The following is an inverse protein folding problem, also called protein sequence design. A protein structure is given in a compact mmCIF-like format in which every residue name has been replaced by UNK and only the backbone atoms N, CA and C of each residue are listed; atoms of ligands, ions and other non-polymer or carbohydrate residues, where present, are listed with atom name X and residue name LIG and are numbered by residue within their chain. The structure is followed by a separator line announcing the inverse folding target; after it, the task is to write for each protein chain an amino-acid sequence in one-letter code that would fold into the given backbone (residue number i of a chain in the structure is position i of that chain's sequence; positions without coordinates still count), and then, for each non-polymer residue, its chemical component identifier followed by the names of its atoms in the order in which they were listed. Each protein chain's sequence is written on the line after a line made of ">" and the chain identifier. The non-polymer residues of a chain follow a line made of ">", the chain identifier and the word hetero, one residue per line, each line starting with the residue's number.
data_IF_106408104063
#
_entry.id   IF_106408104063
#
_cell.length_a   1.000
_cell.length_b   1.000
_cell.length_c   1.000
_cell.angle_alpha   90.00
_cell.angle_beta   90.00
_cell.angle_gamma   90.00
#
_symmetry.space_group_name_H-M   'P 1'
#
loop_
_entity.id
_entity.type
_entity.pdbx_description
1 polymer ?
#
# COMPACT_ATOMS: atom_id res chain seq x y z
N UNK A 1 -0.20 -6.81 -5.04
CA UNK A 1 -0.23 -8.01 -4.77
C UNK A 1 0.76 -8.72 -4.29
N UNK A 2 2.48 -8.01 -4.90
CA UNK A 2 3.34 -8.33 -4.09
C UNK A 2 3.59 -8.15 -2.90
N UNK A 3 3.03 -7.44 -2.26
CA UNK A 3 2.70 -7.42 -0.37
C UNK A 3 2.10 -8.78 0.39
N UNK A 4 0.97 -9.10 -0.46
CA UNK A 4 0.41 -9.87 0.15
C UNK A 4 0.75 -11.14 -0.01
N UNK A 5 1.46 -11.48 -1.51
CA UNK A 5 2.30 -12.88 -1.51
C UNK A 5 3.45 -12.81 -0.41
N UNK A 6 3.83 -11.28 -0.50
CA UNK A 6 5.03 -11.69 0.50
C UNK A 6 4.83 -12.38 1.86
N UNK A 7 3.44 -11.24 2.49
CA UNK A 7 3.01 -11.68 3.67
C UNK A 7 2.92 -13.12 3.61
N UNK A 8 2.02 -13.91 3.13
CA UNK A 8 2.01 -15.17 3.17
C UNK A 8 2.61 -16.09 2.66
N UNK A 9 3.72 -16.19 2.27
CA UNK A 9 5.16 -16.96 2.04
C UNK A 9 6.17 -16.61 2.96
N UNK A 10 6.35 -15.88 4.04
CA UNK A 10 6.26 -15.59 5.12
C UNK A 10 6.07 -16.23 6.82
N UNK A 11 4.37 -16.77 6.62
CA UNK A 11 3.47 -17.12 7.63
C UNK A 11 2.54 -16.14 8.32
N UNK A 12 2.53 -14.75 7.07
CA UNK A 12 1.44 -14.16 8.02
C UNK A 12 0.19 -14.74 6.68
N UNK A 13 -0.98 -13.38 6.68
CA UNK A 13 -2.26 -14.19 6.43
C UNK A 13 -2.54 -12.82 5.58
N UNK A 14 -3.17 -12.50 4.80
CA UNK A 14 -4.03 -11.90 3.62
C UNK A 14 -4.95 -12.88 3.42
N UNK A 15 -6.20 -11.32 2.80
CA UNK A 15 -7.62 -11.84 2.13
C UNK A 15 -8.40 -10.35 1.91
N UNK A 16 -9.73 -11.00 1.08
CA UNK A 16 -10.10 -9.73 0.58
C UNK A 16 -10.75 -8.84 1.67
N UNK A 17 -10.59 -7.05 1.13
CA UNK A 17 -11.18 -6.05 1.82
C UNK A 17 -12.76 -6.41 1.97
N UNK A 18 -13.32 -5.83 3.56
CA UNK A 18 -14.47 -6.04 3.47
C UNK A 18 -15.36 -5.04 2.09
N UNK A 19 -14.94 -3.83 2.12
CA UNK A 19 -14.99 -3.04 1.09
C UNK A 19 -15.28 -2.95 -0.13
N UNK A 20 -14.39 -4.51 -0.55
CA UNK A 20 -14.23 -4.94 -1.91
C UNK A 20 -12.98 -4.11 -2.59
N UNK A 21 -12.78 -3.05 -3.60
CA UNK A 21 -11.93 -2.39 -4.09
C UNK A 21 -11.50 -1.03 -3.68
N UNK A 22 -10.56 -0.78 -2.79
CA UNK A 22 -9.75 0.53 -2.27
C UNK A 22 -9.14 1.22 -3.25
N UNK A 23 -9.31 2.09 -3.92
CA UNK A 23 -9.07 2.40 -5.06
C UNK A 23 -9.18 4.25 -5.26
N UNK A 24 -7.62 4.98 -5.80
CA UNK A 24 -7.50 5.90 -5.56
C UNK A 24 -6.39 7.09 -4.60
N UNK A 25 -6.53 8.04 -4.63
CA UNK A 25 -5.79 8.94 -3.22
C UNK A 25 -6.18 8.66 -2.31
N UNK A 26 -5.80 7.57 -1.07
CA UNK A 26 -6.59 7.56 -0.04
C UNK A 26 -5.38 8.30 1.52
N UNK A 27 -5.89 8.41 2.56
CA UNK A 27 -4.97 8.76 3.67
C UNK A 27 -4.59 7.78 3.98
N UNK A 28 -3.37 8.05 4.97
CA UNK A 28 -2.66 7.28 5.99
C UNK A 28 -2.27 7.64 6.90
N UNK A 29 -2.12 6.60 7.90
CA UNK A 29 -1.98 7.42 9.19
C UNK A 29 -0.97 8.32 9.72
N UNK A 30 -0.08 8.23 8.77
CA UNK A 30 0.79 9.26 9.20
C UNK A 30 0.37 10.81 8.64
N UNK A 31 -0.97 11.17 7.91
CA UNK A 31 -1.28 12.34 7.57
C UNK A 31 -0.59 12.29 6.17
N UNK A 32 -0.25 11.18 5.32
CA UNK A 32 -0.21 11.31 4.03
C UNK A 32 -0.96 10.85 3.21
N UNK A 33 -1.04 11.07 2.04
CA UNK A 33 -2.19 10.46 0.73
C UNK A 33 -1.08 9.36 -0.12
N UNK A 34 -1.67 8.80 -0.11
CA UNK A 34 -0.91 7.43 -1.44
C UNK A 34 -1.87 7.07 -2.16
N UNK A 35 -1.46 6.41 -3.38
CA UNK A 35 -2.30 5.83 -4.29
C UNK A 35 -2.56 4.49 -3.92
N UNK A 36 -3.66 4.01 -4.00
CA UNK A 36 -4.32 2.86 -3.71
C UNK A 36 -4.75 2.02 -5.12
N UNK A 37 -4.54 1.02 -5.28
CA UNK A 37 -5.59 -0.15 -6.37
C UNK A 37 -5.58 -1.29 -5.42
N UNK A 38 -6.09 -1.51 -4.66
CA UNK A 38 -6.30 -3.74 -4.30
C UNK A 38 -7.87 -4.02 -3.93
N UNK A 39 -7.95 -5.19 -3.94
CA UNK A 39 -9.14 -5.39 -3.01
C UNK A 39 -9.21 -6.61 -1.70
N UNK A 40 -7.89 -6.95 -2.21
CA UNK A 40 -7.05 -7.74 -1.26
C UNK A 40 -6.14 -6.98 -0.12
N UNK A 41 -6.27 -7.27 1.35
CA UNK A 41 -5.38 -6.28 2.08
C UNK A 41 -4.65 -7.75 2.45
N UNK A 42 -3.51 -7.38 3.40
CA UNK A 42 -2.43 -8.28 4.70
C UNK A 42 -3.38 -8.10 5.96
N UNK A 43 -4.30 -9.11 6.64
CA UNK A 43 -4.62 -9.16 7.59
C UNK A 43 -4.19 -9.59 8.97
N UNK A 44 -2.90 -10.17 8.73
CA UNK A 44 -1.60 -10.52 9.52
C UNK A 44 -0.33 -10.12 8.93
N UNK A 45 0.57 -9.51 9.69
CA UNK A 45 2.00 -9.50 9.19
C UNK A 45 2.47 -10.91 9.89
N UNK A 46 3.80 -11.44 8.79
CA UNK A 46 4.60 -12.31 9.09
C UNK A 46 5.06 -12.42 10.42
N UNK A 47 5.12 -13.26 10.79
CA UNK A 47 5.87 -13.08 12.32
C UNK A 47 7.69 -12.74 12.48
N UNK A 48 7.96 -11.80 13.49
CA UNK A 48 9.07 -11.10 13.57
C UNK A 48 9.10 -9.73 12.22
N UNK A 49 8.26 -9.43 11.49
CA UNK A 49 7.87 -8.02 10.59
C UNK A 49 7.54 -7.03 11.53
N UNK A 50 7.68 -5.75 11.50
CA UNK A 50 6.87 -5.11 11.91
C UNK A 50 6.18 -4.67 11.02
N UNK A 51 4.84 -3.33 11.43
CA UNK A 51 4.06 -2.72 10.44
C UNK A 51 4.53 -1.53 10.15
N UNK A 52 4.88 -1.12 9.10
CA UNK A 52 5.57 0.11 8.99
C UNK A 52 4.97 1.48 8.77
N UNK A 53 3.61 1.00 7.95
CA UNK A 53 2.55 2.20 7.43
C UNK A 53 1.39 1.81 7.48
N UNK A 54 0.00 2.43 7.89
CA UNK A 54 -0.86 1.90 7.87
C UNK A 54 -1.63 2.87 7.83
N UNK A 55 -3.31 2.63 6.91
CA UNK A 55 -4.33 3.33 7.15
C UNK A 55 -5.87 2.85 7.59
N UNK A 56 -6.78 4.24 8.05
CA UNK A 56 -7.86 3.28 8.62
C UNK A 56 -8.62 2.49 7.91
N UNK A 57 -8.62 2.77 6.27
CA UNK A 57 -9.27 1.22 5.45
C UNK A 57 -8.09 0.45 5.20
N UNK A 58 -6.67 0.51 5.69
CA UNK A 58 -5.99 -0.68 5.36
C UNK A 58 -4.87 -0.59 6.60
N UNK A 59 -4.72 -1.15 7.69
CA UNK A 59 -4.31 -1.21 8.70
C UNK A 59 -2.77 -1.39 8.56
N UNK A 60 -2.69 -2.81 7.90
CA UNK A 60 -0.97 -2.98 7.41
C UNK A 60 -0.84 -2.86 6.07
N UNK A 61 -0.54 -1.38 5.67
CA UNK A 61 -0.57 -1.00 4.49
C UNK A 61 0.79 -1.20 4.20
N UNK A 62 2.36 -1.55 5.01
CA UNK A 62 3.26 -1.43 4.80
C UNK A 62 4.35 -2.59 5.88
N UNK A 63 4.39 -3.04 5.37
CA UNK A 63 5.60 -4.15 6.79
C UNK A 63 7.11 -4.55 6.39
N UNK A 64 7.87 -4.16 7.67
CA UNK A 64 9.18 -4.44 7.02
C UNK A 64 9.91 -5.54 8.37
N UNK A 65 10.80 -6.31 7.76
CA UNK A 65 11.44 -6.92 8.23
C UNK A 65 12.84 -6.34 9.48
N UNK A 66 12.64 -6.94 10.68
CA UNK A 66 13.56 -6.54 11.84
C UNK A 66 14.59 -5.66 11.45
N UNK A 67 15.58 -6.18 10.10
CA UNK A 67 16.48 -5.79 9.97
C UNK A 67 16.52 -4.83 8.76
N UNK A 68 15.55 -4.56 8.67
CA UNK A 68 14.76 -3.58 7.19
C UNK A 68 15.49 -3.95 5.78
N UNK A 69 15.78 -5.30 5.50
CA UNK A 69 15.77 -5.74 4.21
C UNK A 69 15.16 -5.93 3.58
N UNK A 70 13.87 -6.35 4.30
CA UNK A 70 12.85 -6.88 3.43
C UNK A 70 11.72 -6.00 3.31
N UNK A 71 10.73 -5.17 2.60
CA UNK A 71 9.65 -4.37 2.90
C UNK A 71 8.93 -4.90 1.76
N UNK A 72 7.41 -4.42 1.97
CA UNK A 72 6.25 -4.88 1.41
C UNK A 72 5.34 -3.56 1.56
N UNK A 73 4.64 -3.22 0.59
CA UNK A 73 3.93 -1.79 0.75
C UNK A 73 2.71 -2.12 -0.24
N UNK A 74 1.45 -1.91 0.65
CA UNK A 74 -0.08 -2.03 0.01
C UNK A 74 -0.09 -0.56 -1.02
N UNK A 75 0.21 0.23 -0.86
CA UNK A 75 0.22 1.49 -2.04
C UNK A 75 1.33 1.53 -3.03
N UNK A 76 0.84 2.12 -3.97
CA UNK A 76 1.64 2.50 -5.17
C UNK A 76 2.79 3.55 -5.34
N UNK A 77 3.67 3.80 -5.06
CA UNK A 77 4.57 5.01 -5.15
C UNK A 77 4.81 5.12 -6.47
N UNK A 78 4.50 4.36 -7.01
CA UNK A 78 5.11 4.35 -8.50
C UNK A 78 3.78 4.38 -9.33
N UNK A 79 2.66 4.67 -9.32
CA UNK A 79 1.62 5.04 -9.81
C UNK A 79 1.13 6.91 -10.18
N UNK A 80 0.80 6.93 -11.13
CA UNK A 80 0.59 8.50 -11.33
C UNK A 80 -1.41 8.76 -10.77
N UNK A 81 -1.85 9.50 -10.76
CA UNK A 81 -3.06 9.85 -10.43
C UNK A 81 -3.77 9.60 -11.63
N UNK A 82 -3.63 9.87 -12.62
CA UNK A 82 -4.30 9.55 -14.13
C UNK A 82 -4.10 8.00 -14.59
N UNK A 83 -3.04 7.12 -14.01
CA UNK A 83 -2.91 5.91 -14.23
C UNK A 83 -3.94 5.13 -13.12
N UNK A 84 -3.92 5.55 -12.21
CA UNK A 84 -5.33 4.96 -11.07
C UNK A 84 -6.34 5.25 -11.79
N UNK A 85 -6.91 6.43 -12.52
CA UNK A 85 -7.79 6.61 -12.85
C UNK A 85 -8.55 5.61 -14.49
N UNK A 86 -7.13 5.92 -14.90
CA UNK A 86 -7.46 5.02 -16.43
C UNK A 86 -7.51 3.14 -16.07
N UNK A 87 -6.72 2.79 -15.22
CA UNK A 87 -7.00 1.55 -14.61
C UNK A 87 -8.51 1.08 -14.02
N UNK A 88 -8.79 1.87 -12.90
CA UNK A 88 -10.77 1.51 -12.83
C UNK A 88 -11.27 1.90 -13.67
N UNK A 89 -11.32 2.88 -14.70
CA UNK A 89 -11.89 2.76 -16.29
C UNK A 89 -12.04 1.73 -16.82
N UNK A 90 -10.64 1.26 -17.17
CA UNK A 90 -10.70 -0.53 -17.43
C UNK A 90 -11.19 -1.14 -16.97
N UNK A 91 -11.39 -1.44 -15.74
CA UNK A 91 -12.20 -2.80 -14.85
C UNK A 91 -13.39 -2.65 -14.39
N UNK A 92 -14.25 -1.12 -14.63
CA UNK A 92 -15.37 -0.32 -14.55
C UNK A 92 -15.72 -0.33 -13.42
N UNK A 93 -13.97 0.26 -12.76
CA UNK A 93 -14.88 0.68 -11.38
C UNK A 93 -14.90 1.82 -11.13
N UNK A 94 -15.70 2.53 -9.66
CA UNK A 94 -15.70 3.81 -9.30
C UNK A 94 -14.55 3.89 -8.13
N UNK A 95 -13.85 5.06 -8.84
CA UNK A 95 -12.78 5.99 -7.47
C UNK A 95 -12.86 5.96 -5.80
N UNK A 96 -12.73 5.22 -4.89
CA UNK A 96 -13.18 5.28 -3.47
C UNK A 96 -12.97 6.62 -2.91
N UNK A 97 -12.18 7.27 -3.36
CA UNK A 97 -11.86 9.07 -3.07
C UNK A 97 -11.75 9.60 -4.86
N UNK A 98 -11.78 10.67 -4.71
CA UNK A 98 -11.22 11.38 -5.89
C UNK A 98 -9.82 11.30 -6.14
N UNK A 99 -9.44 11.86 -6.92
CA UNK A 99 -7.63 11.66 -6.92
C UNK A 99 -7.38 12.78 -7.25
N UNK A 100 -6.41 13.13 -5.77
CA UNK A 100 -5.13 14.31 -5.97
C UNK A 100 -3.73 13.88 -6.28
N UNK A 101 -3.09 14.91 -6.45
CA UNK A 101 -1.30 14.60 -6.10
C UNK A 101 -1.23 14.08 -5.09
N UNK A 102 -0.22 13.38 -4.69
CA UNK A 102 0.34 12.50 -4.01
C UNK A 102 1.37 13.51 -3.75
N UNK A 103 2.35 13.49 -2.61
CA UNK A 103 3.02 14.33 -1.75
C UNK A 103 4.55 13.65 -2.32
N UNK A 104 4.95 13.83 -3.69
CA UNK A 104 5.94 13.63 -3.97
C UNK A 104 7.36 13.67 -3.70
N UNK A 105 7.65 14.27 -3.01
CA UNK A 105 8.94 14.84 -2.38
C UNK A 105 8.92 13.92 -0.99
N UNK A 106 7.79 13.80 -0.51
CA UNK A 106 7.58 12.49 1.07
C UNK A 106 7.74 11.17 0.27
N UNK A 107 7.36 11.17 -0.71
CA UNK A 107 7.38 9.34 -1.12
C UNK A 107 8.64 9.52 -1.60
N UNK A 108 9.15 10.90 -2.43
CA UNK A 108 10.85 9.94 -2.87
C UNK A 108 11.76 9.97 -1.87
N UNK A 109 11.39 10.61 -0.77
CA UNK A 109 12.05 10.43 0.12
C UNK A 109 12.04 9.12 0.85
N UNK A 110 10.85 8.58 1.52
CA UNK A 110 10.59 7.41 1.93
C UNK A 110 11.25 6.16 1.09
N UNK A 111 11.27 6.09 -0.45
CA UNK A 111 11.63 5.76 -1.49
C UNK A 111 13.57 5.15 -1.15
N UNK A 112 13.64 6.44 -0.97
CA UNK A 112 14.90 6.65 -0.70
C UNK A 112 15.63 6.23 0.87
N UNK A 113 14.87 6.68 1.78
CA UNK A 113 15.04 5.63 3.22
C UNK A 113 15.43 4.68 2.89
N UNK A 114 14.54 3.57 2.25
CA UNK A 114 14.04 2.64 2.21
C UNK A 114 15.07 1.64 1.53
N UNK A 115 15.52 2.19 0.15
CA UNK A 115 16.63 1.85 -0.72
C UNK A 115 18.19 1.82 -0.19
N UNK A 116 18.07 2.49 1.05
CA UNK A 116 19.85 2.84 1.99
C UNK A 116 19.69 2.08 2.83
N UNK A 117 18.61 1.07 3.14
CA UNK A 117 18.54 0.01 4.18
C UNK A 117 19.01 -1.36 3.70
N UNK A 118 19.11 -1.47 2.04
CA UNK A 118 19.50 -2.98 1.57
C UNK A 118 21.14 -2.85 0.87
#
# INVERSE_FOLDING_TARGET
>A
FGHQLLASALGGSSGPHDSGFCTGLLGAMDQRHHLYFHQDQVSQPPPGFMVSHGADHCPIAGIESADGRVIGVQFHPEFTPQFVQDLANHRGLTLSRQVGEPDRKAEDKLLRDWLRKI
#
